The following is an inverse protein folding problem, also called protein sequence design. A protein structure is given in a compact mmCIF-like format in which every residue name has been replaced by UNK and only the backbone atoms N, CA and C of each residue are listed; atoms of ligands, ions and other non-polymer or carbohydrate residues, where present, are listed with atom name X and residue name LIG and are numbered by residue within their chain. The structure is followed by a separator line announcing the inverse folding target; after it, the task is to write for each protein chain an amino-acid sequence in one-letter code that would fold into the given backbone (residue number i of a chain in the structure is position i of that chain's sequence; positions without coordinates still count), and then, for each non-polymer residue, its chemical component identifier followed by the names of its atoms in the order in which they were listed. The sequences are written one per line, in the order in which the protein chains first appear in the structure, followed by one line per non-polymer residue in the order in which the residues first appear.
data_IF_587864534319
#
_entry.id   IF_587864534319
#
_cell.length_a   1.000
_cell.length_b   1.000
_cell.length_c   1.000
_cell.angle_alpha   90.00
_cell.angle_beta   90.00
_cell.angle_gamma   90.00
#
_symmetry.space_group_name_H-M   'P 1'
#
loop_
_entity.id
_entity.type
_entity.pdbx_description
1 polymer ?
#
# COMPACT_ATOMS: atom_id res chain seq x y z
N UNK A 1 22.58 -4.55 -2.47
CA UNK A 1 21.22 -4.03 -2.12
C UNK A 1 20.16 -4.89 -2.72
N UNK A 2 19.67 -5.67 -2.61
CA UNK A 2 18.56 -5.88 -3.38
C UNK A 2 17.18 -6.23 -2.45
N UNK A 3 16.09 -5.53 -3.31
CA UNK A 3 14.76 -5.40 -3.00
C UNK A 3 14.01 -6.85 -2.33
N UNK A 4 14.15 -6.63 -0.43
CA UNK A 4 13.22 -7.32 -0.15
C UNK A 4 11.90 -7.75 -0.90
N UNK A 5 11.50 -9.08 -1.73
CA UNK A 5 10.27 -8.44 -2.13
C UNK A 5 9.20 -9.15 -1.28
N UNK A 6 8.67 -7.98 -0.78
CA UNK A 6 7.48 -7.61 -0.05
C UNK A 6 5.97 -8.32 -0.41
N UNK A 7 6.40 -9.31 -1.24
CA UNK A 7 4.60 -10.63 -2.32
C UNK A 7 4.13 -10.86 -0.63
N UNK A 8 3.27 -9.95 -0.18
CA UNK A 8 2.29 -10.12 0.90
C UNK A 8 1.22 -11.36 0.30
N UNK A 9 1.23 -12.59 0.63
CA UNK A 9 0.63 -13.45 0.07
C UNK A 9 -0.88 -13.27 0.67
N UNK A 10 -1.85 -13.47 -0.49
CA UNK A 10 -3.23 -12.68 0.63
C UNK A 10 -4.36 -13.84 -0.03
N UNK A 11 -4.91 -14.32 0.47
CA UNK A 11 -6.28 -15.28 0.55
C UNK A 11 -7.31 -14.09 -0.27
N UNK A 12 -7.87 -14.83 -1.90
CA UNK A 12 -8.77 -14.24 -2.49
C UNK A 12 -10.34 -13.62 -1.36
N UNK A 13 -10.37 -12.21 -1.13
CA UNK A 13 -11.94 -12.06 -0.19
C UNK A 13 -11.33 -11.50 1.22
N UNK A 14 -10.63 -11.49 1.58
CA UNK A 14 -9.85 -10.97 2.82
C UNK A 14 -10.03 -9.66 3.20
N UNK A 15 -10.51 -8.60 3.28
CA UNK A 15 -9.82 -7.17 3.86
C UNK A 15 -8.36 -6.78 3.62
N UNK A 16 -8.09 -5.54 3.70
CA UNK A 16 -6.11 -5.28 3.75
C UNK A 16 -6.35 -5.24 5.43
N UNK A 17 -5.41 -5.62 5.60
CA UNK A 17 -5.08 -5.54 7.26
C UNK A 17 -4.03 -4.17 7.28
N UNK A 18 -4.62 -3.28 8.49
CA UNK A 18 -3.94 -2.39 8.71
C UNK A 18 -2.01 -2.07 8.30
N UNK A 19 -1.65 -3.36 8.83
CA UNK A 19 -0.15 -3.10 8.14
C UNK A 19 -0.01 -3.05 6.80
N UNK A 20 -0.79 -3.76 5.80
CA UNK A 20 -1.37 -3.61 4.19
C UNK A 20 -1.38 -2.17 3.88
N UNK A 21 -2.39 -1.66 4.73
CA UNK A 21 -2.93 -0.13 4.64
C UNK A 21 -1.97 0.67 4.71
N UNK A 22 -1.44 0.68 5.70
CA UNK A 22 0.42 1.65 6.23
C UNK A 22 1.55 1.81 4.77
N UNK A 23 1.86 0.37 4.50
CA UNK A 23 2.62 0.43 3.16
C UNK A 23 2.14 1.13 2.07
N UNK A 24 0.79 0.84 2.11
CA UNK A 24 -0.09 1.16 0.71
C UNK A 24 0.40 3.08 0.58
N UNK A 25 -0.33 3.78 1.77
CA UNK A 25 0.32 4.99 2.31
C UNK A 25 1.59 5.25 2.31
N UNK A 26 2.37 4.60 2.33
CA UNK A 26 3.85 5.06 2.19
C UNK A 26 4.22 5.02 0.91
N UNK A 27 4.02 3.94 0.20
CA UNK A 27 3.85 3.89 -1.16
C UNK A 27 3.63 4.85 -2.09
N UNK A 28 2.58 5.21 -1.78
CA UNK A 28 1.74 6.19 -2.57
C UNK A 28 2.33 7.69 -2.08
N UNK A 29 2.22 7.86 -1.07
CA UNK A 29 2.89 9.39 -0.23
C UNK A 29 3.89 9.78 -0.37
N UNK A 30 4.91 8.37 -0.03
CA UNK A 30 6.38 9.07 0.56
C UNK A 30 7.18 8.57 -0.99
N UNK A 31 6.91 7.11 -1.44
CA UNK A 31 7.71 7.44 -3.06
C UNK A 31 6.77 7.94 -4.07
N UNK A 32 5.89 8.33 -4.33
CA UNK A 32 4.42 8.91 -5.12
C UNK A 32 4.90 7.76 -6.37
N UNK A 33 4.63 6.57 -6.11
CA UNK A 33 4.27 5.17 -6.81
C UNK A 33 3.03 5.18 -7.44
N UNK A 34 2.46 5.08 -8.58
CA UNK A 34 1.52 4.93 -9.25
C UNK A 34 0.57 3.60 -8.28
N UNK A 35 -0.58 3.56 -8.93
CA UNK A 35 -1.62 2.35 -8.50
C UNK A 35 -1.39 1.33 -8.97
N UNK A 36 -0.69 1.37 -9.73
CA UNK A 36 -0.30 -0.13 -10.58
C UNK A 36 1.34 -0.73 -10.10
N UNK A 37 1.89 0.00 -9.80
CA UNK A 37 3.47 -0.57 -9.33
C UNK A 37 2.86 -0.70 -7.76
N UNK A 38 2.22 0.29 -7.16
CA UNK A 38 1.86 -0.57 -5.57
C UNK A 38 1.14 -1.58 -5.99
N UNK A 39 0.35 -1.97 -6.89
CA UNK A 39 -0.47 -3.13 -6.87
C UNK A 39 0.22 -4.30 -7.31
N UNK A 40 1.43 -4.31 -8.21
CA UNK A 40 2.57 -5.12 -8.27
C UNK A 40 3.07 -5.80 -7.47
N UNK A 41 4.02 -4.63 -6.11
CA UNK A 41 4.34 -4.98 -5.07
C UNK A 41 3.70 -4.94 -3.72
N UNK A 42 2.59 -5.06 -3.78
CA UNK A 42 1.55 -5.54 -2.97
C UNK A 42 0.95 -6.97 -3.68
N UNK A 43 0.85 -7.46 -4.37
CA UNK A 43 0.72 -8.61 -5.37
C UNK A 43 -0.85 -8.34 -5.04
N UNK A 44 -1.46 -7.37 -5.30
CA UNK A 44 -3.34 -7.36 -5.43
C UNK A 44 -3.25 -7.09 -6.88
N UNK A 45 -4.93 -6.43 -6.68
CA UNK A 45 -5.33 -5.92 -7.75
C UNK A 45 -5.37 -4.57 -7.89
N UNK A 46 -5.26 -3.73 -9.02
CA UNK A 46 -5.40 -1.59 -8.59
C UNK A 46 -6.56 -1.64 -8.31
N UNK A 47 -7.44 -1.88 -8.45
CA UNK A 47 -8.66 -1.61 -7.71
C UNK A 47 -8.63 -1.75 -6.41
N UNK A 48 -8.28 -2.54 -5.51
CA UNK A 48 -8.36 -2.52 -4.68
C UNK A 48 -7.39 -1.46 -3.91
N UNK A 49 -6.07 -1.27 -4.36
CA UNK A 49 -5.48 0.16 -4.15
C UNK A 49 -6.06 0.88 -4.30
N UNK A 50 -6.72 1.83 -5.50
CA UNK A 50 -7.50 2.81 -5.86
C UNK A 50 -8.58 2.83 -4.39
N UNK A 51 -9.67 1.78 -4.01
CA UNK A 51 -10.24 1.86 -3.10
C UNK A 51 -10.37 2.10 -2.08
N UNK A 52 -9.17 1.74 -1.41
CA UNK A 52 -8.16 2.21 -0.07
C UNK A 52 -8.04 3.62 -0.03
N UNK A 53 -7.18 4.13 -1.18
CA UNK A 53 -6.97 5.51 -1.76
C UNK A 53 -8.03 6.98 -1.63
N UNK A 54 -8.82 5.72 -2.06
CA UNK A 54 -10.48 6.57 -2.36
C UNK A 54 -11.15 7.05 -0.74
N UNK A 55 -11.15 5.56 0.02
CA UNK A 55 -11.69 5.48 0.86
C UNK A 55 -10.79 6.51 2.26
N UNK A 56 -9.81 7.64 2.00
CA UNK A 56 -9.33 8.22 2.47
C UNK A 56 -8.69 7.19 3.71
N UNK A 57 -8.56 6.28 3.80
CA UNK A 57 -7.41 5.20 4.61
C UNK A 57 -6.37 5.90 4.77
N UNK A 58 -5.51 6.79 3.17
CA UNK A 58 -4.11 7.06 2.58
C UNK A 58 -3.68 8.17 3.40
N UNK A 59 -4.90 8.81 4.78
CA UNK A 59 -4.56 9.88 5.49
C UNK A 59 -2.88 9.95 6.10
N UNK A 60 -2.43 9.20 5.79
CA UNK A 60 -0.76 9.17 6.55
C UNK A 60 0.02 10.12 6.14
N UNK A 61 -0.84 11.39 5.41
CA UNK A 61 -0.13 12.44 5.13
C UNK A 61 0.83 13.23 6.12
N UNK A 62 0.79 13.22 7.55
CA UNK A 62 1.80 13.96 8.26
C UNK A 62 1.61 13.29 9.75
N UNK A 63 1.95 12.35 9.78
CA UNK A 63 2.37 11.19 11.32
C UNK A 63 3.54 11.76 10.90
N UNK A 64 4.57 12.48 11.54
CA UNK A 64 5.97 12.27 12.12
C UNK A 64 6.13 11.15 12.31
N UNK A 65 6.98 10.27 10.75
CA UNK A 65 7.84 9.31 11.17
C UNK A 65 9.36 9.70 11.56
N UNK A 66 9.40 10.28 12.24
CA UNK A 66 10.70 11.20 12.97
C UNK A 66 11.63 9.70 13.28
N UNK A 67 12.21 9.19 12.56
CA UNK A 67 13.39 8.02 13.21
C UNK A 67 14.59 9.02 14.09
#
# INVERSE_FOLDING_TARGET
MRQSNYIIEREKGKHLKLGARKIIAHLYNKQNKNYSEIAREMNCHRTTISREIKKGLTTFKNADWSD
#
